data_IF_000774330115
#
_entry.id   IF_000774330115
#
_cell.length_a   1.000
_cell.length_b   1.000
_cell.length_c   1.000
_cell.angle_alpha   90.00
_cell.angle_beta   90.00
_cell.angle_gamma   90.00
#
_symmetry.space_group_name_H-M   'P 1'
#
loop_
_entity.id
_entity.type
_entity.pdbx_description
1 polymer ?
#
# COMPACT_ATOMS: atom_id res chain seq x y z
N UNK A 1 44.99 -38.68 -49.00
CA UNK A 1 45.33 -38.12 -47.29
C UNK A 1 44.11 -39.72 -47.00
N UNK A 2 45.30 -39.96 -45.49
CA UNK A 2 45.20 -41.49 -44.65
C UNK A 2 43.80 -40.66 -44.24
N UNK A 3 42.91 -42.22 -43.91
CA UNK A 3 41.57 -42.39 -43.60
C UNK A 3 41.40 -42.05 -42.26
N UNK A 4 42.77 -41.82 -41.08
CA UNK A 4 42.89 -41.61 -40.28
C UNK A 4 42.69 -40.05 -39.95
N UNK A 5 43.81 -39.42 -41.37
CA UNK A 5 43.41 -37.81 -40.91
C UNK A 5 42.03 -37.58 -41.46
N UNK A 6 41.00 -37.62 -42.27
CA UNK A 6 40.13 -37.46 -42.12
C UNK A 6 38.99 -37.57 -41.45
N UNK A 7 39.32 -38.84 -40.64
CA UNK A 7 38.36 -38.72 -39.64
C UNK A 7 38.41 -37.98 -38.52
N UNK A 8 39.94 -37.42 -38.60
CA UNK A 8 40.22 -36.22 -37.73
C UNK A 8 39.50 -35.00 -38.07
N UNK A 9 40.16 -34.09 -39.08
CA UNK A 9 39.30 -33.03 -39.75
C UNK A 9 37.89 -32.85 -39.57
N UNK A 10 37.16 -34.39 -39.55
CA UNK A 10 35.58 -34.40 -39.84
C UNK A 10 35.55 -34.01 -38.05
N UNK A 11 35.75 -34.64 -37.07
CA UNK A 11 35.60 -34.66 -35.61
C UNK A 11 35.56 -32.81 -35.30
N UNK A 12 37.17 -32.37 -35.84
CA UNK A 12 37.19 -30.95 -35.67
C UNK A 12 36.38 -30.06 -35.79
N UNK A 13 35.93 -30.48 -37.23
CA UNK A 13 34.91 -29.24 -37.83
C UNK A 13 33.38 -29.51 -37.10
N UNK A 14 33.22 -31.16 -36.72
CA UNK A 14 31.85 -31.08 -36.01
C UNK A 14 31.85 -30.82 -35.04
N UNK A 15 33.05 -30.46 -33.70
CA UNK A 15 33.00 -29.73 -32.55
C UNK A 15 33.04 -28.53 -32.63
N UNK A 16 33.48 -27.59 -33.60
CA UNK A 16 33.71 -26.62 -34.03
C UNK A 16 31.87 -26.34 -34.52
N UNK A 17 31.90 -26.53 -35.05
CA UNK A 17 30.21 -26.57 -35.33
C UNK A 17 29.61 -26.41 -34.09
N UNK A 18 29.66 -27.57 -33.67
CA UNK A 18 29.12 -27.48 -31.90
C UNK A 18 29.26 -26.46 -31.01
N UNK A 19 29.86 -26.66 -31.02
CA UNK A 19 30.73 -24.91 -30.41
C UNK A 19 30.43 -24.04 -30.63
N UNK A 20 30.07 -23.53 -32.12
CA UNK A 20 29.50 -22.40 -32.39
C UNK A 20 27.97 -22.57 -32.31
N UNK A 21 27.71 -23.48 -32.54
CA UNK A 21 26.12 -23.46 -32.49
C UNK A 21 25.93 -23.63 -31.10
N UNK A 22 26.24 -24.37 -29.56
CA UNK A 22 25.73 -23.42 -28.63
C UNK A 22 26.65 -22.08 -28.38
N UNK A 23 27.43 -21.65 -28.55
CA UNK A 23 27.88 -20.17 -28.25
C UNK A 23 26.84 -19.20 -28.69
N UNK A 24 26.66 -19.36 -30.10
CA UNK A 24 25.87 -18.78 -30.88
C UNK A 24 24.22 -18.91 -30.13
N UNK A 25 23.71 -19.85 -29.90
CA UNK A 25 22.50 -20.68 -29.16
C UNK A 25 22.36 -19.49 -27.66
N UNK A 26 23.35 -20.08 -27.37
CA UNK A 26 23.26 -19.44 -25.44
C UNK A 26 23.26 -17.50 -25.99
N UNK A 27 24.08 -17.39 -26.76
CA UNK A 27 24.21 -15.56 -26.78
C UNK A 27 23.14 -15.28 -27.03
N UNK A 28 22.25 -16.01 -27.81
CA UNK A 28 20.45 -15.62 -28.45
C UNK A 28 19.36 -15.75 -27.77
N UNK A 29 19.87 -16.51 -26.79
CA UNK A 29 18.56 -16.52 -25.43
C UNK A 29 19.11 -15.23 -24.37
N UNK A 30 20.70 -15.14 -24.00
CA UNK A 30 20.90 -13.61 -22.94
C UNK A 30 21.04 -13.04 -23.45
N UNK A 31 20.75 -12.75 -25.54
CA UNK A 31 20.87 -10.89 -25.80
C UNK A 31 19.63 -10.85 -25.87
N UNK A 32 18.70 -11.74 -25.53
CA UNK A 32 17.58 -10.35 -25.47
C UNK A 32 16.69 -10.06 -24.14
N UNK A 33 17.02 -11.18 -22.84
CA UNK A 33 16.75 -11.07 -22.01
C UNK A 33 17.84 -9.77 -21.63
N UNK A 34 18.89 -9.70 -21.75
CA UNK A 34 20.10 -8.77 -21.58
C UNK A 34 19.63 -7.49 -21.83
N UNK A 35 19.07 -7.33 -23.32
CA UNK A 35 18.42 -6.06 -23.76
C UNK A 35 17.39 -5.79 -23.29
N UNK A 36 16.52 -6.26 -22.99
CA UNK A 36 15.13 -5.83 -22.26
C UNK A 36 15.63 -5.43 -20.61
N UNK A 37 16.36 -6.11 -20.17
CA UNK A 37 16.67 -5.66 -18.50
C UNK A 37 18.20 -4.49 -18.65
N UNK A 38 19.00 -3.89 -19.59
CA UNK A 38 19.80 -2.93 -20.02
C UNK A 38 18.48 -2.09 -20.60
N UNK A 39 17.90 -2.01 -21.18
CA UNK A 39 16.67 -0.90 -21.45
C UNK A 39 15.63 -0.78 -20.07
N UNK A 40 15.12 -1.67 -19.25
CA UNK A 40 14.64 -1.28 -18.18
C UNK A 40 15.38 -0.37 -16.95
N UNK A 41 16.97 -0.80 -17.05
CA UNK A 41 18.36 0.13 -16.17
C UNK A 41 18.35 1.48 -16.86
N UNK A 42 17.96 1.43 -18.00
CA UNK A 42 18.13 2.95 -19.20
C UNK A 42 17.25 3.95 -18.56
N UNK A 43 16.03 3.51 -18.64
CA UNK A 43 14.39 4.07 -18.14
C UNK A 43 14.52 4.41 -17.05
N UNK A 44 14.80 3.46 -16.00
CA UNK A 44 14.78 3.91 -14.47
C UNK A 44 15.68 4.84 -14.52
N UNK A 45 16.80 5.03 -14.86
CA UNK A 45 18.01 5.89 -14.79
C UNK A 45 17.76 7.42 -15.37
N UNK A 46 16.82 7.45 -15.99
CA UNK A 46 16.04 9.13 -16.66
C UNK A 46 15.50 9.66 -14.90
N UNK A 47 15.96 10.40 -14.35
CA UNK A 47 15.89 11.46 -13.33
C UNK A 47 14.93 12.13 -13.20
N UNK A 48 13.84 12.37 -14.82
CA UNK A 48 12.92 13.43 -14.80
C UNK A 48 13.42 14.39 -13.58
N UNK A 49 14.14 15.24 -13.29
CA UNK A 49 14.79 15.95 -12.60
C UNK A 49 14.44 15.74 -11.02
N UNK A 50 14.20 14.57 -10.38
CA UNK A 50 13.35 14.04 -9.68
C UNK A 50 12.06 13.94 -8.81
N UNK A 51 11.37 14.72 -9.74
CA UNK A 51 10.27 14.96 -10.08
C UNK A 51 9.06 14.45 -10.63
N UNK A 52 9.36 13.30 -11.10
CA UNK A 52 8.74 12.05 -12.03
C UNK A 52 9.63 11.02 -12.69
N UNK A 53 9.04 10.29 -13.41
CA UNK A 53 9.62 9.24 -13.80
C UNK A 53 9.28 9.00 -15.43
N UNK A 54 10.34 8.02 -16.21
CA UNK A 54 9.67 7.25 -17.46
C UNK A 54 9.20 6.23 -17.43
N UNK A 55 8.68 5.73 -18.31
CA UNK A 55 8.31 3.84 -18.36
C UNK A 55 8.37 3.21 -20.03
N UNK A 56 8.79 1.96 -19.71
CA UNK A 56 8.71 1.22 -21.04
C UNK A 56 8.13 1.27 -22.21
N UNK A 57 6.79 1.35 -21.63
CA UNK A 57 6.03 1.74 -21.91
C UNK A 57 4.94 3.24 -22.74
N UNK A 58 5.51 3.85 -21.67
CA UNK A 58 5.40 5.53 -22.10
C UNK A 58 5.44 5.91 -23.47
N UNK A 59 5.33 6.99 -23.25
CA UNK A 59 5.04 7.77 -24.66
C UNK A 59 6.38 8.29 -25.31
N UNK A 60 6.90 8.15 -26.18
CA UNK A 60 8.53 8.06 -26.86
C UNK A 60 8.30 9.70 -28.09
N UNK A 61 9.09 10.50 -27.52
CA UNK A 61 9.27 11.31 -28.28
C UNK A 61 11.22 11.43 -28.52
N UNK A 62 11.41 11.37 -30.09
CA UNK A 62 12.28 11.80 -30.95
C UNK A 62 13.90 10.37 -30.21
N UNK A 63 12.66 9.62 -30.25
CA UNK A 63 13.59 8.37 -29.54
C UNK A 63 13.90 7.74 -28.23
N UNK A 64 12.99 8.57 -27.46
CA UNK A 64 13.35 8.77 -25.80
C UNK A 64 12.16 8.57 -24.98
N UNK A 65 11.94 8.02 -24.16
CA UNK A 65 11.14 7.62 -23.14
C UNK A 65 10.79 9.41 -22.88
N UNK A 66 9.31 9.94 -22.48
CA UNK A 66 9.11 10.94 -22.26
C UNK A 66 9.05 10.98 -20.64
N UNK A 67 9.03 11.96 -19.52
CA UNK A 67 8.87 12.17 -18.56
C UNK A 67 7.61 12.04 -18.01
N UNK A 68 6.82 11.35 -16.81
CA UNK A 68 5.56 11.64 -16.80
C UNK A 68 5.72 12.51 -15.33
N UNK A 69 5.55 13.32 -14.79
CA UNK A 69 5.53 14.14 -13.61
C UNK A 69 4.71 13.38 -12.48
N UNK A 70 5.48 13.68 -11.75
CA UNK A 70 4.79 13.98 -9.97
C UNK A 70 3.59 14.95 -10.13
N UNK A 71 2.61 14.65 -9.05
CA UNK A 71 1.32 15.73 -8.83
C UNK A 71 2.04 17.22 -8.83
N UNK A 72 1.83 18.25 -9.09
CA UNK A 72 2.50 20.00 -8.63
C UNK A 72 3.99 19.81 -9.56
N UNK A 73 4.42 19.17 -10.75
CA UNK A 73 5.33 19.42 -11.19
C UNK A 73 4.93 19.19 -12.77
N UNK A 74 5.98 20.26 -13.69
CA UNK A 74 5.05 19.95 -15.36
C UNK A 74 6.76 20.16 -15.99
N UNK A 75 6.47 20.55 -17.36
CA UNK A 75 7.72 20.88 -18.52
C UNK A 75 8.15 19.59 -18.58
N UNK A 76 8.78 19.44 -20.05
CA UNK A 76 9.29 17.93 -20.57
C UNK A 76 10.21 17.30 -19.79
N UNK A 77 10.58 17.76 -18.14
CA UNK A 77 11.64 17.04 -17.61
C UNK A 77 11.49 17.49 -16.19
N UNK A 78 10.46 17.27 -15.94
CA UNK A 78 9.37 17.93 -14.41
C UNK A 78 9.99 18.92 -13.58
N UNK A 79 10.90 19.90 -14.26
CA UNK A 79 11.61 20.58 -13.64
C UNK A 79 10.82 22.26 -12.95
N UNK A 80 9.41 22.21 -13.50
CA UNK A 80 8.85 23.01 -13.27
C UNK A 80 7.69 23.34 -12.07
N UNK A 81 7.94 23.59 -10.79
CA UNK A 81 6.85 23.33 -9.68
C UNK A 81 5.35 24.39 -9.98
N UNK A 82 4.56 23.66 -9.78
CA UNK A 82 3.29 24.27 -9.72
C UNK A 82 2.57 24.72 -8.65
N UNK A 83 2.75 25.86 -7.87
CA UNK A 83 2.27 26.20 -6.54
C UNK A 83 1.11 26.56 -6.18
N UNK A 84 0.14 26.53 -7.00
CA UNK A 84 -1.25 26.26 -6.80
C UNK A 84 -2.31 25.13 -7.21
N UNK A 85 -0.80 23.89 -7.16
CA UNK A 85 -1.29 22.38 -7.18
C UNK A 85 -2.01 22.11 -5.59
N UNK A 86 -2.67 21.26 -5.95
CA UNK A 86 -3.05 20.43 -3.87
C UNK A 86 -2.02 19.30 -3.90
N UNK A 87 -1.66 19.40 -2.18
CA UNK A 87 -1.47 18.48 -2.21
C UNK A 87 -2.16 17.17 -1.70
N UNK A 88 -1.74 16.09 -2.73
CA UNK A 88 -2.75 14.74 -2.41
C UNK A 88 -2.91 14.00 -1.30
N UNK A 89 -3.21 14.15 -0.21
CA UNK A 89 -2.57 13.12 0.73
C UNK A 89 -4.17 11.97 1.22
N UNK A 90 -5.00 11.71 0.26
CA UNK A 90 -6.00 10.87 -0.23
C UNK A 90 -5.63 9.50 -0.73
N UNK A 91 -4.70 9.41 -1.60
CA UNK A 91 -4.27 8.22 -2.13
C UNK A 91 -3.52 6.86 -1.53
N UNK A 92 -3.97 6.28 -1.34
CA UNK A 92 -2.77 4.91 -0.33
C UNK A 92 -2.25 4.31 -1.40
N UNK A 93 -1.54 4.65 -2.33
CA UNK A 93 -0.82 4.14 -3.30
C UNK A 93 0.63 4.20 -3.17
N UNK A 94 1.35 3.23 -2.81
CA UNK A 94 2.85 3.35 -1.93
C UNK A 94 3.57 3.46 -2.69
N UNK A 95 3.37 4.50 -3.21
CA UNK A 95 4.68 5.58 -4.34
C UNK A 95 6.10 5.97 -3.63
N UNK A 96 5.75 5.87 -2.01
CA UNK A 96 7.61 5.75 -1.43
C UNK A 96 8.27 4.74 -1.71
N UNK A 97 7.85 3.60 -2.53
CA UNK A 97 8.59 2.56 -3.02
C UNK A 97 9.48 2.16 -4.20
N UNK A 98 8.76 3.36 -5.04
CA UNK A 98 9.87 3.73 -6.72
C UNK A 98 11.10 3.68 -6.15
N UNK A 99 11.40 4.46 -5.70
CA UNK A 99 13.16 4.50 -5.57
C UNK A 99 13.99 3.32 -5.34
N UNK A 100 12.97 2.16 -5.02
CA UNK A 100 13.37 0.80 -4.42
C UNK A 100 13.28 -0.05 -5.57
N UNK A 101 12.06 0.12 -6.28
CA UNK A 101 11.84 -0.52 -7.55
C UNK A 101 12.62 -0.02 -8.83
N UNK A 102 13.11 1.24 -9.03
CA UNK A 102 14.25 2.21 -10.23
C UNK A 102 15.31 1.38 -9.65
N UNK A 103 16.15 1.08 -8.52
CA UNK A 103 16.85 0.84 -8.18
C UNK A 103 17.36 -1.36 -8.71
N UNK A 104 15.99 -2.13 -8.86
CA UNK A 104 15.53 -2.92 -9.00
C UNK A 104 15.13 -3.28 -10.44
N UNK A 105 15.23 -2.25 -11.35
CA UNK A 105 14.52 -1.99 -12.86
C UNK A 105 14.97 -3.20 -13.51
N UNK A 106 16.06 -4.24 -13.65
CA UNK A 106 17.01 -4.91 -14.35
C UNK A 106 15.88 -6.53 -13.81
N UNK A 107 16.02 -6.70 -12.68
CA UNK A 107 16.18 -7.83 -11.43
C UNK A 107 14.22 -8.24 -11.71
N UNK A 108 12.98 -7.16 -11.74
CA UNK A 108 12.19 -6.97 -11.98
C UNK A 108 11.27 -7.20 -12.78
N UNK A 109 12.41 -6.42 -13.93
CA UNK A 109 11.83 -6.50 -15.87
C UNK A 109 11.11 -8.09 -15.85
N UNK A 110 10.10 -7.96 -17.15
CA UNK A 110 9.50 -9.42 -17.49
C UNK A 110 9.73 -8.72 -18.70
N UNK A 111 9.88 -10.13 -19.15
CA UNK A 111 9.68 -10.18 -21.04
C UNK A 111 8.79 -11.05 -21.02
N UNK A 112 7.45 -10.76 -21.86
CA UNK A 112 6.21 -11.80 -22.08
C UNK A 112 6.15 -11.47 -23.72
N UNK A 113 6.41 -12.81 -24.04
CA UNK A 113 6.14 -13.08 -25.68
C UNK A 113 4.53 -13.35 -25.96
N UNK A 114 4.26 -12.78 -27.13
CA UNK A 114 2.52 -13.48 -27.53
C UNK A 114 2.89 -14.83 -27.77
N UNK A 115 3.76 -15.39 -27.88
CA UNK A 115 3.72 -17.05 -27.52
C UNK A 115 3.60 -17.28 -25.60
N UNK A 116 3.53 -16.42 -25.55
CA UNK A 116 3.58 -17.02 -23.84
C UNK A 116 2.54 -18.00 -23.14
N UNK A 117 2.60 -18.99 -23.17
CA UNK A 117 1.82 -20.14 -22.17
C UNK A 117 0.52 -19.64 -22.24
N UNK A 118 -0.39 -20.16 -24.04
CA UNK A 118 -1.53 -20.06 -24.50
C UNK A 118 -2.27 -20.36 -23.88
N UNK A 119 -2.97 -20.34 -22.69
CA UNK A 119 -3.63 -21.24 -22.16
C UNK A 119 -4.34 -19.99 -20.98
N UNK A 120 -6.05 -20.19 -20.82
CA UNK A 120 -6.99 -19.39 -19.52
C UNK A 120 -6.47 -20.46 -18.70
N UNK A 121 -6.11 -21.24 -18.07
CA UNK A 121 -6.32 -22.75 -17.23
C UNK A 121 -5.48 -22.00 -16.22
N UNK A 122 -5.95 -22.11 -14.96
CA UNK A 122 -5.48 -21.71 -13.76
C UNK A 122 -4.48 -21.92 -13.20
N UNK A 123 -4.64 -23.62 -12.70
CA UNK A 123 -3.50 -24.31 -12.38
C UNK A 123 -3.57 -25.57 -13.19
N UNK A 124 -2.17 -25.48 -13.85
CA UNK A 124 -1.98 -26.57 -14.85
C UNK A 124 -0.61 -27.01 -14.77
N UNK A 125 -0.01 -26.99 -13.62
CA UNK A 125 1.03 -27.65 -12.87
C UNK A 125 2.23 -27.53 -13.97
N UNK A 126 2.32 -26.20 -14.24
CA UNK A 126 3.33 -25.02 -14.52
C UNK A 126 4.19 -25.30 -13.95
N UNK A 127 5.49 -24.52 -13.93
CA UNK A 127 6.56 -23.96 -13.22
C UNK A 127 6.75 -23.34 -12.75
N UNK A 128 6.09 -22.18 -13.54
CA UNK A 128 5.24 -20.94 -12.78
C UNK A 128 4.40 -20.98 -11.63
N UNK A 129 3.36 -21.71 -11.99
CA UNK A 129 2.16 -22.00 -10.77
C UNK A 129 2.84 -22.59 -9.93
N UNK A 130 3.63 -23.80 -9.77
CA UNK A 130 4.03 -24.63 -8.63
C UNK A 130 5.15 -23.45 -7.99
N UNK A 131 6.07 -22.53 -8.75
CA UNK A 131 7.04 -21.58 -7.72
C UNK A 131 6.61 -20.95 -7.42
N UNK A 132 5.04 -20.06 -7.96
CA UNK A 132 4.05 -18.76 -7.06
C UNK A 132 3.68 -19.89 -6.21
N UNK A 133 2.97 -21.05 -6.16
CA UNK A 133 2.61 -21.21 -5.33
C UNK A 133 3.46 -21.67 -3.80
N UNK A 134 4.58 -22.27 -3.79
CA UNK A 134 5.62 -22.21 -2.74
C UNK A 134 5.89 -20.99 -2.08
N UNK A 135 5.77 -19.63 -3.15
CA UNK A 135 6.31 -18.43 -2.49
C UNK A 135 4.75 -17.60 -2.03
N UNK A 136 3.57 -18.11 -1.98
CA UNK A 136 2.23 -17.64 -1.78
C UNK A 136 1.80 -18.40 -0.74
N UNK A 137 2.41 -19.64 -0.73
CA UNK A 137 2.63 -20.92 1.09
C UNK A 137 2.80 -20.10 1.93
N UNK A 138 3.83 -19.09 1.80
CA UNK A 138 5.00 -18.10 2.61
C UNK A 138 3.99 -16.62 3.11
N UNK A 139 3.54 -16.34 2.08
CA UNK A 139 2.52 -15.08 2.27
C UNK A 139 1.10 -14.77 1.72
N UNK A 140 0.59 -15.86 1.97
CA UNK A 140 -0.96 -15.95 1.76
C UNK A 140 -1.43 -15.06 2.38
N UNK A 141 -2.75 -14.57 2.15
CA UNK A 141 -4.49 -14.98 1.42
C UNK A 141 -5.33 -14.67 1.59
N UNK A 142 -6.29 -14.32 0.67
CA UNK A 142 -7.32 -13.23 0.77
C UNK A 142 -8.91 -14.20 0.17
N UNK A 143 -9.98 -13.44 0.57
CA UNK A 143 -11.26 -13.12 0.32
C UNK A 143 -12.43 -13.64 0.14
N UNK A 144 -13.52 -13.12 0.49
CA UNK A 144 -14.77 -13.34 0.57
C UNK A 144 -15.39 -14.84 1.06
N UNK A 145 -14.69 -15.01 2.34
CA UNK A 145 -15.83 -16.08 2.92
C UNK A 145 -17.01 -15.49 3.40
N UNK A 146 -17.38 -14.73 3.12
CA UNK A 146 -18.89 -14.14 3.49
C UNK A 146 -20.14 -15.39 2.63
N UNK A 147 -19.70 -15.95 1.97
CA UNK A 147 -21.23 -16.60 1.59
C UNK A 147 -21.31 -18.10 2.20
N UNK A 148 -20.35 -18.18 3.44
CA UNK A 148 -19.92 -19.87 3.21
C UNK A 148 -20.39 -20.16 4.73
N UNK A 149 -21.23 -19.60 5.58
CA UNK A 149 -21.80 -20.38 6.45
C UNK A 149 -23.36 -20.38 6.37
N UNK A 150 -23.58 -21.60 6.92
CA UNK A 150 -24.82 -22.53 6.85
C UNK A 150 -25.81 -21.51 6.37
N UNK A 151 -26.91 -21.27 6.00
CA UNK A 151 -27.99 -20.82 5.69
C UNK A 151 -28.75 -20.30 6.90
N UNK A 152 -28.30 -19.54 7.28
CA UNK A 152 -29.22 -18.76 8.51
C UNK A 152 -30.48 -18.40 8.62
N UNK A 153 -31.40 -18.81 9.09
CA UNK A 153 -32.91 -18.10 9.29
C UNK A 153 -32.92 -16.24 9.24
N UNK A 154 -31.66 -15.69 9.42
CA UNK A 154 -31.74 -14.04 9.08
C UNK A 154 -30.35 -14.30 8.78
N UNK A 155 -30.25 -13.01 7.69
CA UNK A 155 -28.60 -12.46 7.26
C UNK A 155 -27.79 -12.19 8.26
N UNK A 156 -26.48 -12.71 7.99
CA UNK A 156 -25.68 -12.27 8.91
C UNK A 156 -25.40 -10.95 8.88
N UNK A 157 -24.54 -10.54 10.20
CA UNK A 157 -24.44 -8.82 10.47
C UNK A 157 -23.35 -8.57 10.28
N UNK A 158 -22.27 -8.29 8.89
CA UNK A 158 -21.13 -7.63 8.79
C UNK A 158 -20.83 -6.55 9.70
N UNK A 159 -19.76 -6.80 11.50
CA UNK A 159 -19.58 -5.76 11.62
C UNK A 159 -18.17 -5.15 11.38
N UNK A 160 -17.69 -4.00 11.95
CA UNK A 160 -16.19 -3.52 12.08
C UNK A 160 -15.82 -2.54 13.40
N UNK A 161 -14.92 -2.42 13.89
CA UNK A 161 -14.34 -1.37 15.15
C UNK A 161 -14.18 0.02 14.17
N UNK A 162 -14.86 0.86 14.63
CA UNK A 162 -14.69 2.36 14.25
C UNK A 162 -13.52 2.68 14.99
N UNK A 163 -12.87 3.30 14.02
CA UNK A 163 -12.88 3.85 12.57
C UNK A 163 -12.61 2.80 11.78
N UNK A 164 -13.47 2.39 10.33
CA UNK A 164 -12.67 1.26 9.77
C UNK A 164 -12.52 1.63 8.39
N UNK A 165 -12.25 0.71 7.72
CA UNK A 165 -12.06 0.91 5.91
C UNK A 165 -13.40 1.13 5.31
N UNK A 166 -13.67 2.17 4.78
CA UNK A 166 -15.20 2.44 4.33
C UNK A 166 -15.23 1.30 3.20
N UNK A 167 -14.75 0.43 2.33
CA UNK A 167 -15.19 -0.65 1.33
C UNK A 167 -15.61 -1.56 2.13
N UNK A 168 -15.52 -2.29 3.29
CA UNK A 168 -16.60 -3.24 4.31
C UNK A 168 -18.11 -3.03 4.02
N UNK A 169 -17.98 -1.05 4.16
CA UNK A 169 -19.56 -0.50 4.01
C UNK A 169 -20.14 -1.19 2.66
N UNK A 170 -19.13 -0.31 1.82
CA UNK A 170 -19.77 0.55 0.42
C UNK A 170 -19.47 -1.25 -0.48
N UNK A 171 -19.34 -1.96 -0.27
CA UNK A 171 -18.77 -3.53 -0.74
C UNK A 171 -20.07 -4.32 -0.58
N UNK A 172 -20.38 -4.65 1.07
CA UNK A 172 -21.70 -5.04 1.49
C UNK A 172 -22.83 -4.87 1.28
N UNK A 173 -23.03 -3.39 1.02
CA UNK A 173 -24.18 -2.50 0.37
C UNK A 173 -24.42 -2.47 -0.92
N UNK A 174 -23.60 -2.70 -1.50
CA UNK A 174 -23.55 -2.85 -3.04
C UNK A 174 -24.04 -4.49 -3.58
N UNK A 175 -23.37 -5.10 -3.01
CA UNK A 175 -23.77 -6.71 -3.01
C UNK A 175 -25.18 -6.62 -3.16
N UNK A 176 -25.82 -5.32 -1.63
CA UNK A 176 -27.17 -6.21 -1.68
C UNK A 176 -27.60 -7.53 -1.24
N UNK A 177 -26.87 -8.40 -0.73
CA UNK A 177 -27.42 -9.72 -0.52
C UNK A 177 -28.08 -9.93 0.86
N UNK A 178 -29.54 -10.70 0.12
CA UNK A 178 -30.01 -11.12 1.38
C UNK A 178 -29.76 -12.34 2.42
N UNK A 179 -28.09 -12.36 2.44
CA UNK A 179 -27.86 -13.46 3.03
C UNK A 179 -26.66 -12.66 4.22
N UNK A 180 -26.32 -11.67 3.96
CA UNK A 180 -25.58 -10.55 4.98
C UNK A 180 -26.09 -9.25 5.11
N UNK A 181 -25.64 -8.34 5.76
CA UNK A 181 -25.95 -6.63 6.42
C UNK A 181 -24.84 -6.15 6.83
N UNK A 182 -24.50 -4.96 6.26
CA UNK A 182 -23.44 -4.16 7.61
C UNK A 182 -24.44 -3.53 8.06
N UNK A 183 -23.75 -3.80 9.32
CA UNK A 183 -24.70 -3.02 10.60
C UNK A 183 -23.76 -2.30 11.45
N UNK A 184 -22.26 -1.92 10.92
CA UNK A 184 -21.63 -0.69 11.86
C UNK A 184 -20.91 -0.85 12.36
N UNK A 185 -21.13 -0.89 13.44
CA UNK A 185 -19.72 -0.84 14.52
C UNK A 185 -19.68 -1.70 15.76
N UNK A 186 -18.74 -2.55 15.40
CA UNK A 186 -18.71 -3.60 16.57
C UNK A 186 -19.02 -3.06 17.88
N UNK A 187 -18.67 -2.05 18.53
CA UNK A 187 -19.10 -1.91 19.66
C UNK A 187 -20.46 -1.59 20.36
N UNK A 188 -21.46 -1.60 19.15
CA UNK A 188 -22.80 -1.47 19.46
C UNK A 188 -23.19 -3.51 19.36
N UNK A 189 -22.34 -4.25 19.16
CA UNK A 189 -22.93 -5.81 19.42
C UNK A 189 -21.73 -6.44 21.00
N UNK A 190 -21.11 -5.52 21.31
CA UNK A 190 -20.36 -5.89 22.83
C UNK A 190 -21.30 -5.95 24.02
N UNK A 191 -22.44 -4.48 23.81
CA UNK A 191 -22.52 -4.21 25.49
C UNK A 191 -23.55 -5.52 25.69
N UNK A 192 -24.17 -6.22 26.79
CA UNK A 192 -25.14 -7.79 27.28
C UNK A 192 -26.37 -7.25 26.69
N UNK A 193 -27.08 -6.46 25.59
CA UNK A 193 -27.90 -6.21 25.35
C UNK A 193 -28.22 -7.24 24.38
N UNK A 194 -27.25 -8.02 23.59
CA UNK A 194 -28.37 -9.28 22.64
C UNK A 194 -28.39 -8.93 21.47
N UNK A 195 -27.31 -8.44 21.01
CA UNK A 195 -27.18 -8.63 19.72
C UNK A 195 -26.99 -10.14 19.45
N UNK A 196 -28.31 -10.61 18.99
CA UNK A 196 -28.88 -12.39 18.60
C UNK A 196 -28.58 -12.41 16.90
N UNK A 197 -27.65 -13.59 16.73
CA UNK A 197 -27.89 -13.84 15.51
C UNK A 197 -26.57 -13.72 14.92
N UNK A 198 -25.95 -14.36 13.68
CA UNK A 198 -24.53 -14.59 12.73
C UNK A 198 -23.87 -13.24 12.68
N UNK A 199 -22.49 -12.73 12.97
CA UNK A 199 -22.19 -11.85 13.10
C UNK A 199 -20.57 -12.31 12.15
N UNK A 200 -20.93 -11.60 11.36
CA UNK A 200 -19.04 -11.48 10.56
C UNK A 200 -18.27 -10.05 11.00
N UNK A 201 -17.10 -10.20 11.58
CA UNK A 201 -16.49 -9.32 11.97
C UNK A 201 -15.20 -8.63 11.44
N UNK A 202 -14.89 -7.77 10.99
CA UNK A 202 -13.65 -7.54 9.88
C UNK A 202 -12.76 -6.77 10.70
N UNK A 203 -11.91 -7.44 11.24
CA UNK A 203 -10.59 -6.60 11.63
C UNK A 203 -9.68 -6.00 11.07
N UNK A 204 -9.28 -4.70 10.66
CA UNK A 204 -8.26 -4.51 10.14
C UNK A 204 -6.96 -4.08 11.24
N UNK A 205 -5.62 -4.86 10.99
CA UNK A 205 -4.80 -4.94 11.92
C UNK A 205 -3.46 -5.33 10.94
N UNK A 206 -2.58 -3.84 11.38
CA UNK A 206 -2.92 -2.33 11.60
C UNK A 206 -3.72 -1.65 10.83
N UNK A 207 -4.39 -1.19 11.60
CA UNK A 207 -6.06 -0.19 11.19
C UNK A 207 -6.10 0.61 9.67
N UNK A 208 -6.50 1.02 8.98
CA UNK A 208 -6.81 1.67 8.36
C UNK A 208 -8.03 2.46 8.56
N UNK A 209 -8.19 3.75 9.58
CA UNK A 209 -7.01 4.78 9.08
C UNK A 209 -5.92 5.16 10.42
N UNK A 210 -5.91 4.70 11.37
CA UNK A 210 -5.05 4.76 12.45
C UNK A 210 -4.15 4.26 13.11
N UNK A 211 -4.07 3.41 12.27
CA UNK A 211 -2.36 2.68 12.22
C UNK A 211 -2.47 1.51 13.69
N UNK A 212 -3.56 1.50 14.24
CA UNK A 212 -3.78 0.66 15.67
C UNK A 212 -3.59 -0.92 15.46
N UNK A 213 -3.07 -1.54 16.51
CA UNK A 213 -3.29 -3.32 15.51
C UNK A 213 -4.74 -3.24 16.37
N UNK A 214 -5.15 -3.72 15.86
CA UNK A 214 -6.71 -4.39 16.45
C UNK A 214 -6.56 -5.87 16.65
N UNK A 215 -7.66 -6.07 17.56
CA UNK A 215 -8.07 -7.42 17.68
C UNK A 215 -9.88 -7.69 17.30
N UNK A 216 -10.03 -8.73 17.20
CA UNK A 216 -11.54 -9.37 17.58
C UNK A 216 -12.09 -8.91 18.72
N UNK A 217 -12.99 -8.33 18.72
CA UNK A 217 -14.12 -7.72 19.99
C UNK A 217 -15.24 -9.07 20.00
N UNK A 218 -15.85 -9.77 18.93
CA UNK A 218 -16.87 -10.38 19.12
C UNK A 218 -16.26 -11.87 19.25
N UNK A 219 -16.73 -12.44 20.10
CA UNK A 219 -16.30 -14.05 20.45
C UNK A 219 -17.62 -15.13 20.45
N UNK A 220 -17.26 -16.00 20.47
CA UNK A 220 -18.24 -17.55 20.57
C UNK A 220 -19.02 -18.10 19.14
N UNK A 221 -19.66 -18.57 19.04
CA UNK A 221 -19.51 -19.53 17.73
C UNK A 221 -20.74 -19.07 16.30
N UNK A 222 -21.51 -17.94 17.43
CA UNK A 222 -22.15 -17.00 16.19
C UNK A 222 -21.43 -16.27 15.23
N UNK A 223 -20.05 -16.12 16.00
CA UNK A 223 -19.54 -15.18 15.26
C UNK A 223 -18.15 -15.36 14.65
N UNK A 224 -17.94 -14.79 13.57
CA UNK A 224 -16.71 -15.18 12.49
C UNK A 224 -15.74 -13.67 12.07
N UNK A 225 -14.66 -14.08 11.81
CA UNK A 225 -13.78 -13.02 12.02
C UNK A 225 -13.14 -12.99 10.49
N UNK A 226 -12.84 -11.95 10.00
CA UNK A 226 -11.82 -12.18 9.08
C UNK A 226 -10.69 -10.92 9.26
N UNK A 227 -9.58 -11.17 9.30
CA UNK A 227 -8.39 -10.35 9.60
C UNK A 227 -7.88 -9.87 8.60
N UNK A 228 -8.34 -8.45 8.40
CA UNK A 228 -7.66 -7.76 6.80
C UNK A 228 -6.31 -7.26 7.58
N UNK A 229 -4.92 -7.95 7.18
CA UNK A 229 -3.65 -7.79 7.10
C UNK A 229 -3.05 -6.86 6.23
N UNK A 230 -3.60 -6.32 5.03
CA UNK A 230 -3.59 -5.38 4.33
C UNK A 230 -1.74 -4.63 4.64
N UNK A 231 -1.74 -3.98 6.05
CA UNK A 231 -0.48 -3.23 6.14
C UNK A 231 0.64 -3.74 7.02
N UNK A 232 -0.31 -5.40 7.53
CA UNK A 232 0.62 -6.32 8.59
C UNK A 232 2.28 -6.58 8.07
N UNK A 233 2.86 -5.38 7.70
CA UNK A 233 4.04 -5.31 6.86
C UNK A 233 5.17 -4.42 7.92
N UNK A 234 6.51 -5.18 7.62
CA UNK A 234 7.92 -4.44 8.49
C UNK A 234 7.74 -3.14 8.46
N UNK A 235 7.53 -2.86 7.31
CA UNK A 235 7.77 -1.62 6.72
C UNK A 235 6.51 -0.44 7.04
N UNK A 236 5.33 -0.51 7.57
CA UNK A 236 4.25 -0.17 8.11
C UNK A 236 3.65 -0.56 9.56
N UNK A 237 4.41 -1.23 10.20
CA UNK A 237 4.09 -1.73 11.92
C UNK A 237 5.16 -2.77 12.11
N UNK A 238 5.55 -2.78 13.45
CA UNK A 238 6.38 -3.51 13.92
C UNK A 238 5.27 -4.86 14.15
N UNK A 239 6.04 -6.21 13.72
CA UNK A 239 5.46 -7.08 13.57
C UNK A 239 5.73 -7.88 15.05
N UNK A 240 5.12 -7.99 16.08
CA UNK A 240 5.15 -8.57 17.31
C UNK A 240 4.87 -10.00 17.70
N UNK A 241 4.39 -11.01 16.26
CA UNK A 241 4.20 -12.07 16.09
C UNK A 241 3.83 -12.22 14.22
N UNK A 242 4.37 -13.76 14.49
CA UNK A 242 3.54 -13.85 12.90
C UNK A 242 2.13 -14.13 12.96
N UNK A 243 1.18 -13.81 12.16
CA UNK A 243 0.08 -14.24 11.92
C UNK A 243 -0.67 -15.08 11.47
N UNK A 244 -1.58 -15.74 12.95
CA UNK A 244 -2.09 -17.07 12.46
C UNK A 244 -3.59 -17.39 12.94
N UNK A 245 -3.98 -16.61 12.37
CA UNK A 245 -5.77 -16.07 12.39
C UNK A 245 -6.74 -17.26 11.47
N UNK A 246 -7.59 -18.00 11.70
CA UNK A 246 -8.34 -18.48 11.00
C UNK A 246 -8.64 -18.18 9.72
N UNK A 247 -8.67 -16.82 9.33
CA UNK A 247 -8.84 -16.61 8.06
C UNK A 247 -8.31 -14.80 7.92
N UNK A 248 -7.43 -14.69 6.54
CA UNK A 248 -6.47 -14.00 6.76
C UNK A 248 -6.84 -13.16 5.99
N UNK A 249 -7.00 -11.82 4.88
CA UNK A 249 -6.49 -10.96 4.28
C UNK A 249 -4.86 -10.32 3.82
N UNK A 250 -4.36 -10.80 3.06
CA UNK A 250 -3.15 -9.60 2.46
C UNK A 250 -3.50 -9.11 1.50
N UNK A 251 -2.31 -8.27 0.88
CA UNK A 251 -2.67 -7.65 -0.49
C UNK A 251 -1.15 -7.08 -1.23
N UNK A 252 -0.67 -7.80 -2.17
CA UNK A 252 0.37 -6.93 -2.42
C UNK A 252 0.44 -5.41 -3.00
N UNK A 253 -0.68 -5.28 -3.52
CA UNK A 253 -0.85 -3.63 -3.80
C UNK A 253 -0.23 -2.76 -2.52
N UNK A 254 0.12 -3.38 -0.94
CA UNK A 254 0.62 -2.62 -0.11
C UNK A 254 2.24 -3.08 0.25
N UNK A 255 2.57 -4.30 0.24
CA UNK A 255 3.55 -4.77 0.16
C UNK A 255 4.64 -4.26 -1.00
N UNK A 256 4.37 -4.30 -2.05
CA UNK A 256 4.87 -4.19 -3.00
C UNK A 256 4.58 -3.01 -4.15
N UNK A 257 3.75 -2.51 -3.52
CA UNK A 257 2.82 -0.84 -4.63
C UNK A 257 2.68 -1.53 -6.14
N UNK A 258 2.29 -3.09 -6.01
CA UNK A 258 1.72 -3.90 -7.27
C UNK A 258 -0.09 -4.45 -6.83
N UNK A 259 -1.17 -3.83 -7.27
CA UNK A 259 -2.44 -4.57 -6.90
C UNK A 259 -2.43 -5.99 -7.30
N UNK A 260 -2.68 -6.78 -6.50
CA UNK A 260 -3.27 -8.37 -7.03
C UNK A 260 -3.52 -8.42 -5.78
N UNK A 261 -3.97 -10.07 -5.35
CA UNK A 261 -4.96 -10.31 -3.92
C UNK A 261 -4.66 -12.21 -4.24
N UNK A 262 -4.75 -12.71 -3.17
CA UNK A 262 -4.65 -13.61 -2.50
C UNK A 262 -5.28 -14.67 -1.49
N UNK A 263 -5.40 -15.84 -1.10
CA UNK A 263 -6.24 -16.85 -0.61
C UNK A 263 -6.23 -17.83 0.15
N UNK A 264 -6.83 -17.91 1.10
CA UNK A 264 -7.15 -19.27 1.85
C UNK A 264 -7.32 -20.66 1.32
N UNK A 265 -6.95 -21.94 1.89
CA UNK A 265 -7.41 -23.29 1.28
C UNK A 265 -8.98 -23.62 1.50
N UNK A 266 -9.67 -23.60 2.62
CA UNK A 266 -11.26 -24.05 2.70
C UNK A 266 -11.81 -23.05 1.70
N UNK A 267 -11.61 -21.54 2.21
CA UNK A 267 -12.01 -20.51 1.00
C UNK A 267 -11.77 -20.48 -0.45
N UNK A 268 -10.28 -20.90 -0.64
CA UNK A 268 -9.71 -21.22 -2.02
C UNK A 268 -11.17 -22.48 -2.62
N UNK A 269 -11.02 -23.20 -2.00
CA UNK A 269 -11.78 -24.57 -3.03
C UNK A 269 -13.31 -23.82 -3.40
N UNK A 270 -14.08 -23.06 -2.22
CA UNK A 270 -15.81 -22.40 -2.84
C UNK A 270 -15.30 -21.19 -3.82
N UNK A 271 -13.92 -20.41 -3.34
CA UNK A 271 -13.93 -19.31 -4.36
C UNK A 271 -13.00 -19.64 -5.91
N UNK A 272 -12.29 -21.05 -5.84
CA UNK A 272 -11.98 -21.72 -6.84
C UNK A 272 -13.52 -22.01 -7.55
N UNK A 273 -14.37 -22.74 -7.07
CA UNK A 273 -15.78 -22.55 -7.64
C UNK A 273 -16.64 -21.17 -8.51
N UNK A 274 -16.43 -20.13 -7.08
CA UNK A 274 -17.10 -19.07 -7.86
C UNK A 274 -15.73 -18.29 -8.94
N UNK A 275 -14.23 -18.46 -8.75
CA UNK A 275 -13.91 -17.77 -9.72
C UNK A 275 -14.06 -18.55 -11.38
N UNK A 276 -14.21 -19.77 -11.02
CA UNK A 276 -14.27 -20.25 -12.19
C UNK A 276 -15.65 -20.73 -12.95
N UNK A 277 -16.92 -19.64 -12.05
CA UNK A 277 -17.60 -19.39 -12.51
C UNK A 277 -17.60 -17.84 -13.26
N UNK A 278 -17.05 -17.33 -12.43
CA UNK A 278 -17.11 -15.53 -12.81
C UNK A 278 -15.55 -14.93 -13.65
N UNK A 279 -14.49 -15.48 -13.67
CA UNK A 279 -13.23 -14.87 -13.82
C UNK A 279 -12.26 -16.05 -14.67
N UNK A 280 -12.59 -17.18 -14.51
CA UNK A 280 -11.30 -18.14 -15.13
C UNK A 280 -10.26 -18.17 -14.26
N UNK A 281 -9.78 -17.34 -13.40
CA UNK A 281 -8.45 -17.12 -13.00
C UNK A 281 -8.01 -16.07 -12.84
N UNK A 282 -6.26 -16.33 -12.46
CA UNK A 282 -5.58 -14.65 -12.79
C UNK A 282 -4.49 -15.23 -14.43
N UNK A 283 -4.47 -14.08 -14.66
CA UNK A 283 -3.83 -14.48 -16.31
C UNK A 283 -2.79 -14.68 -15.96
N UNK A 284 -1.91 -15.70 -16.97
CA UNK A 284 -0.57 -16.02 -16.43
C UNK A 284 0.77 -15.12 -16.50
N UNK A 285 0.49 -14.01 -17.25
CA UNK A 285 1.12 -12.95 -17.24
C UNK A 285 1.56 -12.49 -15.56
N UNK A 286 0.11 -12.22 -15.45
CA UNK A 286 -0.14 -11.56 -13.75
C UNK A 286 0.83 -12.66 -12.68
N UNK A 287 0.68 -13.67 -12.94
CA UNK A 287 1.38 -14.81 -12.48
C UNK A 287 2.82 -14.47 -12.35
N UNK A 288 3.64 -14.28 -13.62
CA UNK A 288 5.21 -14.10 -14.18
C UNK A 288 5.18 -13.17 -13.01
N UNK A 289 4.72 -11.68 -13.42
CA UNK A 289 4.72 -10.45 -12.69
C UNK A 289 4.64 -10.63 -11.19
N UNK A 290 3.82 -11.08 -10.49
CA UNK A 290 3.70 -11.78 -9.01
C UNK A 290 5.28 -12.27 -8.72
N UNK A 291 5.17 -13.32 -9.48
CA UNK A 291 6.65 -14.16 -9.22
C UNK A 291 7.93 -13.85 -8.68
N UNK A 292 7.71 -12.57 -10.11
CA UNK A 292 9.49 -11.78 -10.09
C UNK A 292 9.32 -10.64 -9.01
N UNK A 293 7.88 -9.90 -8.84
CA UNK A 293 8.26 -9.06 -7.79
C UNK A 293 8.48 -9.43 -6.43
N UNK A 294 8.07 -11.33 -6.24
CA UNK A 294 8.12 -11.47 -5.27
C UNK A 294 10.01 -11.98 -4.32
N UNK A 295 10.33 -12.34 -5.45
CA UNK A 295 11.54 -13.02 -5.63
C UNK A 295 12.33 -11.62 -5.24
N UNK A 296 12.09 -10.42 -6.08
CA UNK A 296 13.16 -9.36 -5.41
C UNK A 296 12.66 -9.06 -4.13
N UNK A 297 11.77 -8.98 -3.92
CA UNK A 297 10.83 -8.62 -2.68
C UNK A 297 11.44 -9.38 -1.20
N UNK A 298 11.40 -10.45 -1.38
CA UNK A 298 11.95 -11.66 -0.55
C UNK A 298 13.55 -11.80 -0.54
N UNK A 299 14.09 -11.67 -1.27
CA UNK A 299 15.75 -11.69 -1.23
C UNK A 299 16.13 -11.43 -0.11
N UNK A 300 17.24 -11.56 0.26
CA UNK A 300 18.11 -11.21 1.32
C UNK A 300 17.06 -11.73 2.76
N UNK A 301 15.95 -12.22 2.90
CA UNK A 301 15.12 -12.80 3.63
C UNK A 301 14.29 -11.63 3.75
N UNK A 302 14.00 -10.62 2.51
CA UNK A 302 13.60 -9.24 2.11
C UNK A 302 13.60 -8.29 3.19
N UNK A 303 15.04 -8.19 3.96
CA UNK A 303 15.57 -7.16 4.48
C UNK A 303 15.80 -6.10 3.80
N UNK A 304 16.25 -6.25 2.75
CA UNK A 304 16.19 -4.52 1.67
C UNK A 304 15.58 -4.00 1.68
N UNK A 305 14.11 -4.52 1.30
CA UNK A 305 13.02 -3.81 1.12
C UNK A 305 12.47 -3.23 2.27
N UNK A 306 12.26 -3.85 3.14
CA UNK A 306 11.38 -3.90 4.34
C UNK A 306 12.41 -3.22 5.29
N UNK A 307 13.77 -3.20 4.96
CA UNK A 307 14.86 -1.71 5.64
C UNK A 307 14.41 -0.43 4.94
N UNK A 308 14.54 -0.63 3.92
CA UNK A 308 14.31 0.63 2.85
C UNK A 308 12.82 1.43 3.03
N UNK A 309 11.66 0.62 2.93
CA UNK A 309 10.53 0.93 3.55
C UNK A 309 10.46 1.80 5.12
N UNK A 310 10.84 0.74 5.59
CA UNK A 310 10.91 1.42 7.35
C UNK A 310 11.34 2.70 7.24
N UNK A 311 12.39 2.27 6.93
CA UNK A 311 13.70 4.11 7.47
C UNK A 311 12.79 5.10 6.28
N UNK A 312 11.76 4.95 5.32
CA UNK A 312 11.09 6.34 4.73
C UNK A 312 10.23 6.42 5.54
N UNK A 313 9.16 5.26 5.90
CA UNK A 313 8.18 5.42 6.53
C UNK A 313 8.46 6.08 8.15
N UNK A 314 9.45 5.75 8.64
CA UNK A 314 9.91 6.14 10.47
C UNK A 314 10.19 7.27 10.07
N UNK A 315 10.77 7.91 8.71
CA UNK A 315 11.15 9.32 8.80
C UNK A 315 10.15 10.14 8.79
N UNK A 316 9.25 9.87 8.00
CA UNK A 316 7.97 10.74 7.31
C UNK A 316 7.19 11.03 8.80
N UNK A 317 7.03 9.75 8.98
CA UNK A 317 6.22 9.56 10.48
C UNK A 317 6.81 10.92 11.41
N UNK A 318 8.03 10.46 11.93
CA UNK A 318 8.68 11.55 12.72
C UNK A 318 8.52 12.85 12.48
N UNK A 319 8.68 13.64 11.18
CA UNK A 319 8.92 15.04 11.03
C UNK A 319 7.24 15.18 10.64
N UNK A 320 6.32 14.51 10.77
CA UNK A 320 4.67 14.94 10.83
C UNK A 320 4.50 14.88 11.99
N UNK A 321 5.13 14.20 13.29
CA UNK A 321 4.67 13.70 14.98
C UNK A 321 5.42 15.33 15.56
N UNK A 322 6.11 15.77 14.24
CA UNK A 322 7.25 16.76 15.33
C UNK A 322 6.42 18.37 14.80
N UNK A 323 6.27 18.24 13.59
CA UNK A 323 5.25 19.32 13.12
C UNK A 323 3.81 19.56 13.65
N UNK A 324 3.20 18.36 14.33
CA UNK A 324 2.02 18.12 14.78
C UNK A 324 2.06 18.05 16.37
N UNK A 325 3.29 17.89 17.15
CA UNK A 325 3.78 18.35 18.63
C UNK A 325 3.58 19.95 18.64
N UNK A 326 3.82 20.56 17.85
CA UNK A 326 3.88 22.13 18.22
C UNK A 326 2.32 22.42 18.08
N UNK A 327 1.67 21.97 17.61
CA UNK A 327 0.00 22.42 16.98
C UNK A 327 -0.75 22.18 18.57
N UNK A 328 -1.65 22.99 18.84
CA UNK A 328 -2.77 23.19 19.64
C UNK A 328 -4.30 22.70 18.93
N UNK A 329 -4.29 23.04 17.54
CA UNK A 329 -5.26 23.03 17.02
C UNK A 329 -5.62 22.02 16.24
N UNK A 330 -4.42 20.42 16.30
CA UNK A 330 -4.14 19.79 15.16
C UNK A 330 -3.97 18.62 16.20
N UNK A 331 -4.05 17.24 16.48
CA UNK A 331 -3.39 16.69 16.92
C UNK A 331 -3.36 15.18 16.06
N UNK A 332 -2.70 14.47 16.15
CA UNK A 332 -2.74 13.16 15.20
C UNK A 332 -2.68 11.57 16.71
N UNK A 333 -3.11 10.35 16.09
CA UNK A 333 -2.67 9.21 16.71
C UNK A 333 -1.90 9.38 17.38
N UNK A 334 -1.72 8.59 18.47
CA UNK A 334 -0.31 8.14 19.72
C UNK A 334 -0.11 6.62 18.99
N UNK A 335 0.87 6.45 18.20
CA UNK A 335 1.25 4.74 18.48
C UNK A 335 2.28 4.11 19.05
N UNK A 336 2.66 3.10 20.01
CA UNK A 336 3.28 2.57 20.80
C UNK A 336 4.90 2.15 20.13
N UNK A 337 5.86 1.82 20.83
CA UNK A 337 7.08 1.43 20.19
C UNK A 337 6.93 0.09 20.67
N UNK A 338 7.04 -1.21 19.93
CA UNK A 338 6.90 -2.33 19.90
C UNK A 338 7.80 -3.28 19.51
N UNK A 339 8.32 -4.62 19.98
CA UNK A 339 9.13 -5.18 19.69
C UNK A 339 8.57 -6.07 18.61
N UNK A 340 9.75 -6.00 17.40
CA UNK A 340 9.08 -6.61 15.87
C UNK A 340 10.25 -7.89 15.70
N UNK A 341 9.33 -9.05 15.42
CA UNK A 341 9.97 -10.50 15.73
C UNK A 341 11.05 -10.11 14.32
N UNK A 342 10.63 -9.84 13.22
CA UNK A 342 10.93 -9.69 11.71
C UNK A 342 12.50 -8.96 12.10
N UNK A 343 12.60 -8.31 12.60
CA UNK A 343 13.81 -7.05 12.83
C UNK A 343 14.30 -7.69 14.10
N UNK A 344 13.46 -8.44 14.80
CA UNK A 344 14.27 -8.70 15.94
C UNK A 344 14.89 -7.43 17.50
N UNK A 345 13.96 -6.20 16.88
CA UNK A 345 14.52 -5.49 18.32
C UNK A 345 13.18 -4.93 18.05
N UNK A 346 13.32 -3.41 19.00
CA UNK A 346 12.05 -2.75 19.10
C UNK A 346 12.06 -1.58 18.32
N UNK A 347 11.03 -1.42 17.15
CA UNK A 347 10.47 -0.10 16.31
C UNK A 347 9.90 0.57 16.94
N UNK A 348 9.73 1.72 16.20
CA UNK A 348 8.88 3.01 16.68
C UNK A 348 7.41 2.46 14.90
N UNK A 349 6.87 3.43 15.49
CA UNK A 349 5.37 3.68 14.86
C UNK A 349 5.74 4.09 13.32
N UNK A 350 5.79 3.63 12.43
CA UNK A 350 5.82 3.51 10.53
C UNK A 350 4.26 3.86 10.25
N UNK A 351 3.27 3.92 10.69
CA UNK A 351 2.14 3.85 10.00
C UNK A 351 1.87 4.30 8.49
N UNK A 352 1.09 3.70 7.56
CA UNK A 352 0.45 3.92 6.46
C UNK A 352 -0.08 5.73 6.59
N UNK A 353 -0.68 5.58 6.94
CA UNK A 353 -1.40 6.57 7.20
C UNK A 353 -1.87 7.46 8.80
N UNK A 354 -1.71 9.50 8.43
CA UNK A 354 -2.14 9.71 9.75
C UNK A 354 -3.28 9.86 9.96
N UNK A 355 -3.84 9.71 11.17
CA UNK A 355 -5.57 10.30 11.47
C UNK A 355 -5.49 11.37 12.63
N UNK A 356 -5.88 12.07 11.27
CA UNK A 356 -5.56 14.14 11.71
C UNK A 356 -7.27 14.21 11.94
N UNK A 357 -6.85 14.68 13.72
CA UNK A 357 -8.42 15.38 14.31
C UNK A 357 -7.82 16.69 14.85
N UNK A 358 -9.20 17.77 14.13
CA UNK A 358 -9.18 19.41 14.51
C UNK A 358 -9.60 19.39 15.76
N UNK A 359 -8.83 19.91 16.74
CA UNK A 359 -9.45 20.11 18.15
C UNK A 359 -10.38 21.53 18.53
N UNK A 360 -10.46 22.46 17.67
CA UNK A 360 -11.18 23.86 18.10
C UNK A 360 -12.84 23.59 16.98
N UNK A 361 -13.34 23.84 18.21
CA UNK A 361 -14.77 23.95 18.41
C UNK A 361 -15.04 24.54 16.91
N UNK A 362 -14.98 25.36 16.54
CA UNK A 362 -15.13 25.58 15.34
C UNK A 362 -15.00 25.26 14.00
N UNK A 363 -14.08 23.83 14.42
CA UNK A 363 -13.59 23.21 13.17
C UNK A 363 -14.36 22.10 13.15
N UNK A 364 -15.61 22.02 12.54
CA UNK A 364 -16.56 20.84 12.68
C UNK A 364 -16.33 19.94 11.62
N UNK A 365 -15.54 20.61 10.36
CA UNK A 365 -15.22 19.56 9.35
C UNK A 365 -13.74 20.21 8.96
N UNK A 366 -13.04 19.11 9.41
CA UNK A 366 -11.66 19.27 9.55
C UNK A 366 -10.95 19.12 7.78
N UNK A 367 -11.91 18.56 7.41
CA UNK A 367 -11.34 18.38 5.71
C UNK A 367 -11.56 19.41 5.03
N UNK A 368 -12.35 20.40 5.11
CA UNK A 368 -12.70 21.93 5.05
C UNK A 368 -11.80 22.79 5.40
N UNK A 369 -11.11 22.25 6.67
CA UNK A 369 -10.13 23.28 6.80
C UNK A 369 -8.20 22.64 6.57
N UNK A 370 -8.18 21.80 5.82
CA UNK A 370 -7.17 21.32 5.24
C UNK A 370 -7.96 21.75 3.84
N UNK A 371 -8.61 21.88 2.65
CA UNK A 371 -8.79 22.52 1.86
C UNK A 371 -8.24 23.86 1.68
N UNK A 372 -8.77 24.86 2.93
CA UNK A 372 -8.63 25.93 2.63
C UNK A 372 -6.93 26.22 2.28
N UNK A 373 -5.93 25.51 2.58
CA UNK A 373 -4.44 25.36 2.51
C UNK A 373 -4.00 24.25 1.04
N UNK A 374 -4.99 24.06 0.48
CA UNK A 374 -4.80 22.83 -0.49
C UNK A 374 -4.23 21.53 -0.14
N UNK A 375 -4.36 21.31 0.31
CA UNK A 375 -4.31 20.00 1.13
C UNK A 375 -5.66 18.97 0.85
N UNK A 376 -5.78 17.70 0.09
CA UNK A 376 -7.06 17.01 0.51
C UNK A 376 -6.42 15.48 0.82
N UNK A 377 -7.05 15.44 1.95
CA UNK A 377 -7.19 13.90 2.70
C UNK A 377 -8.63 12.89 2.79
N UNK A 378 -8.43 12.72 3.55
CA UNK A 378 -10.01 11.33 3.47
C UNK A 378 -10.56 11.70 4.78
N UNK A 379 -11.86 12.27 4.32
CA UNK A 379 -12.21 12.37 5.39
C UNK A 379 -13.14 11.19 6.20
N UNK A 380 -13.10 11.93 7.75
CA UNK A 380 -13.33 10.94 8.80
C UNK A 380 -14.84 10.18 8.87
N UNK A 381 -16.01 10.81 8.12
CA UNK A 381 -17.02 9.79 8.12
C UNK A 381 -17.17 9.01 7.16
N UNK A 382 -16.40 8.85 6.17
CA UNK A 382 -15.90 7.60 5.18
C UNK A 382 -15.86 6.60 6.02
N UNK A 383 -14.57 6.76 7.30
CA UNK A 383 -14.41 5.58 8.28
C UNK A 383 -15.21 4.89 9.70
N UNK A 384 -16.57 5.98 9.28
CA UNK A 384 -17.68 5.41 10.76
C UNK A 384 -17.45 6.65 11.41
N UNK A 385 -16.18 7.82 11.26
CA UNK A 385 -16.08 8.85 12.19
C UNK A 385 -16.60 9.85 12.45
N UNK A 386 -16.18 10.94 13.62
CA UNK A 386 -16.89 12.33 13.00
C UNK A 386 -16.05 13.24 12.27
N UNK A 387 -16.96 14.51 11.64
CA UNK A 387 -16.26 14.75 10.41
C UNK A 387 -14.80 15.73 10.57
N UNK A 388 -14.70 15.62 12.07
CA UNK A 388 -13.52 16.31 12.98
C UNK A 388 -12.07 16.05 12.54
N UNK A 389 -12.49 14.75 12.07
CA UNK A 389 -10.91 13.42 11.97
C UNK A 389 -10.76 13.99 10.82
N UNK A 390 -9.58 13.68 10.13
CA UNK A 390 -9.18 13.51 8.13
C UNK A 390 -8.07 12.43 8.36
N UNK A 391 -7.75 11.32 7.67
CA UNK A 391 -6.86 10.51 6.96
C UNK A 391 -5.77 11.17 6.61
N UNK A 392 -4.90 11.63 6.43
CA UNK A 392 -3.77 11.87 5.16
C UNK A 392 -2.66 10.38 5.02
N UNK A 393 -2.09 10.04 3.73
CA UNK A 393 -1.89 9.40 3.36
C UNK A 393 0.17 10.17 3.22
N UNK A 394 0.41 8.78 4.06
CA UNK A 394 2.38 9.28 4.20
C UNK A 394 2.49 7.98 2.94
N UNK A 395 1.91 7.51 2.34
CA UNK A 395 2.81 6.23 1.64
C UNK A 395 2.85 6.99 0.26
N UNK A 396 2.57 8.68 0.20
CA UNK A 396 2.84 8.90 -1.69
C UNK A 396 4.16 9.38 -1.87
N UNK A 397 4.62 9.94 -3.32
CA UNK A 397 5.62 10.00 -3.89
C UNK A 397 6.56 11.00 -2.30
N UNK A 398 7.56 11.25 -2.63
CA UNK A 398 8.57 12.14 -1.44
C UNK A 398 7.75 13.74 -1.77
N UNK A 399 7.52 14.24 -2.96
CA UNK A 399 6.93 15.53 -3.53
C UNK A 399 5.69 16.04 -2.96
N UNK A 400 5.21 14.27 -2.77
CA UNK A 400 3.50 14.63 -2.06
C UNK A 400 3.47 14.64 -0.77
N UNK A 401 4.60 14.12 -0.03
CA UNK A 401 4.55 14.11 1.07
C UNK A 401 5.58 15.09 2.17
N UNK A 402 6.63 15.94 1.26
CA UNK A 402 7.32 16.94 1.47
C UNK A 402 6.34 18.05 1.29
N UNK A 403 5.38 18.01 0.21
CA UNK A 403 4.59 19.40 0.06
C UNK A 403 3.48 19.68 0.91
N UNK A 404 2.94 18.17 1.20
CA UNK A 404 1.34 18.12 2.67
C UNK A 404 2.58 18.82 3.93
N UNK A 405 3.69 18.03 4.28
CA UNK A 405 4.37 19.20 5.41
C UNK A 405 4.60 20.43 5.86
N UNK A 406 5.04 20.83 4.43
CA UNK A 406 5.20 22.51 4.08
C UNK A 406 4.03 22.80 4.46
N UNK A 407 2.90 22.78 4.20
CA UNK A 407 1.53 22.90 4.01
C UNK A 407 0.78 22.73 5.54
N UNK A 408 1.20 21.85 6.19
CA UNK A 408 0.87 21.63 7.17
C UNK A 408 1.62 22.57 8.27
N UNK A 409 2.88 22.43 8.12
CA UNK A 409 4.20 23.49 9.06
C UNK A 409 3.25 25.02 8.83
N UNK A 410 2.78 25.61 8.03
CA UNK A 410 2.24 26.54 7.65
C UNK A 410 1.38 27.04 8.20
N UNK A 411 0.07 26.13 8.53
CA UNK A 411 -1.13 25.43 9.77
C UNK A 411 -0.98 25.91 10.60
N UNK A 412 0.21 25.73 11.24
CA UNK A 412 1.09 25.46 12.44
C UNK A 412 1.38 26.77 12.77
N UNK A 413 2.38 27.13 11.94
CA UNK A 413 3.08 28.61 11.90
C UNK A 413 2.29 29.51 12.10
N UNK A 414 0.90 29.18 11.63
CA UNK A 414 -0.16 30.40 11.50
C UNK A 414 -0.96 30.53 12.69
N UNK A 415 -1.29 29.19 13.73
CA UNK A 415 -1.53 29.21 14.58
C UNK A 415 -1.08 30.12 15.98
N UNK A 416 0.46 29.79 15.52
CA UNK A 416 1.34 30.23 16.83
C UNK A 416 1.30 31.69 16.65
N UNK A 417 1.21 32.46 15.59
CA UNK A 417 1.38 33.77 15.11
C UNK A 417 0.13 34.57 15.63
N UNK A 418 -1.32 33.38 15.54
CA UNK A 418 -2.20 34.03 15.70
C UNK A 418 -2.42 34.06 17.91
N UNK A 419 -2.14 32.95 18.28
CA UNK A 419 -1.63 33.27 19.81
C UNK A 419 -0.85 34.16 20.39
N UNK A 420 0.33 34.08 19.47
CA UNK A 420 1.01 35.91 19.94
C UNK A 420 0.04 37.31 19.77
N UNK A 421 -0.89 37.35 18.71
CA UNK A 421 -1.38 38.35 18.58
C UNK A 421 -2.60 38.65 19.32
N UNK A 422 -3.11 37.57 20.07
CA UNK A 422 -4.59 37.47 20.98
C UNK A 422 -3.69 37.85 22.64
N UNK A 423 -2.45 37.20 22.84
CA UNK A 423 -2.05 37.51 24.11
C UNK A 423 -1.16 38.92 24.27
N UNK A 424 -0.86 39.52 23.22
CA UNK A 424 -0.34 40.99 22.97
C UNK A 424 -1.90 42.13 23.47
N UNK A 425 -3.28 41.70 22.44
CA UNK A 425 -3.90 42.29 22.89
C UNK A 425 -4.93 42.39 24.18
N UNK A 426 -4.82 40.88 24.97
CA UNK A 426 -5.12 40.70 26.51
C UNK A 426 -4.34 41.39 26.60
N UNK A 427 -2.75 41.38 27.21
CA UNK A 427 -2.03 42.61 27.67
C UNK A 427 -2.39 43.96 27.57
N UNK A 428 -3.11 44.65 26.52
CA UNK A 428 -3.45 45.99 26.07
C UNK A 428 -4.36 46.08 26.51
N UNK A 429 -5.26 45.31 26.60
CA UNK A 429 -6.47 45.27 27.27
C UNK A 429 -6.55 45.34 28.84
N UNK A 430 -5.80 44.79 29.40
CA UNK A 430 -6.01 44.60 30.91
C UNK A 430 -5.01 46.30 30.91
N UNK A 431 -4.47 46.57 30.16
CA UNK A 431 -3.57 47.98 30.59
C UNK A 431 -4.72 49.28 30.67
N UNK A 432 -5.71 49.30 29.88
CA UNK A 432 -6.32 50.47 29.57
C UNK A 432 -7.81 50.00 30.61
N UNK A 433 -7.85 49.48 31.25
CA UNK A 433 -8.93 49.49 32.45
C UNK A 433 -8.79 49.86 33.72
N UNK A 434 -7.81 50.73 33.71
CA UNK A 434 -7.19 51.18 35.55
C UNK A 434 -7.26 52.99 35.38
N UNK A 435 -8.43 53.68 34.63
CA UNK A 435 -7.65 55.12 34.51
C UNK A 435 -9.22 55.66 34.97
N UNK A 436 -9.71 55.21 36.11
CA UNK A 436 -11.56 56.43 36.58
C UNK A 436 -10.85 57.42 37.58
N UNK A 437 -10.33 58.14 36.97
CA UNK A 437 -10.49 59.87 37.14
C UNK A 437 -11.71 59.73 38.53
N UNK A 438 -11.55 59.52 39.58
CA UNK A 438 -11.96 60.41 40.95
C UNK A 438 -11.53 61.70 41.09
N UNK A 439 -12.57 62.36 40.48
CA UNK A 439 -12.62 64.23 40.77
C UNK A 439 -13.95 64.93 41.26
#
# INVERSE_FOLDING_TARGET
MSRNTIFLTCSIVLNLLLFHSWYFHGEWEQSWTKSATAEAEFVASISCSGHGRAFLDGSIVDGKPVCECNACYGGSHCSVFLPECIADADSGDPMFLEPFWLKHAASSTIVVPGWHRMSYEFNDDSLISKELDAQIRETSCTVQALSTTNHPSSPSRVVASTPYYPIYKEQTEFFNSEDYKFEGDTSLCNNNNGCKGNFIELVTSPNNPDGQLKKAVLQGPSAKTIHDFAYYWPHYTPIPALADENLMIFTLSKLTGHGEADLDEAVHQRMLTYMNLSTYGVARETQLRVLKLLKVAVENEGKEMFNFGYQTMRNRWRKLSKTMSLSKWFSIQELETQFCSFSERVRGATPAYAWLKCEREEDKDCNAVLHSVNITGRHGSLFGAESRFVRLSLVKSDDDFDLLLKRMGTLVSQENNNDGINKIMTHTNEFIGTDKCTG
#
